data_IF_230333968943
#
_entry.id   IF_230333968943
#
_cell.length_a   1.000
_cell.length_b   1.000
_cell.length_c   1.000
_cell.angle_alpha   90.00
_cell.angle_beta   90.00
_cell.angle_gamma   90.00
#
_symmetry.space_group_name_H-M   'P 1'
#
loop_
_entity.id
_entity.type
_entity.pdbx_description
1 polymer ?
#
# COMPACT_ATOMS: atom_id res chain seq x y z
N UNK A 1 -6.37 6.19 -5.83
CA UNK A 1 -5.76 5.53 -4.82
C UNK A 1 -6.31 3.93 -4.37
N UNK A 2 -7.87 3.92 -5.18
CA UNK A 2 -9.03 2.63 -5.17
C UNK A 2 -8.10 1.67 -6.04
N UNK A 3 -7.37 2.15 -6.91
CA UNK A 3 -6.96 1.18 -8.07
C UNK A 3 -5.86 0.96 -8.10
N UNK A 4 -5.04 1.58 -7.54
CA UNK A 4 -3.60 1.14 -7.00
C UNK A 4 -3.92 0.06 -5.63
N UNK A 5 -4.81 0.20 -4.77
CA UNK A 5 -4.96 -0.52 -3.70
C UNK A 5 -5.71 -1.82 -4.28
N UNK A 6 -6.69 -1.90 -5.48
CA UNK A 6 -6.85 -3.48 -6.09
C UNK A 6 -6.07 -4.50 -6.70
N UNK A 7 -4.44 -2.94 -7.33
CA UNK A 7 -3.81 -3.85 -7.31
C UNK A 7 -2.68 -4.63 -7.02
N UNK A 8 -2.64 -4.07 -5.51
CA UNK A 8 -1.69 -4.40 -4.44
C UNK A 8 -2.57 -5.69 -4.15
N UNK A 9 -3.85 -5.68 -3.99
CA UNK A 9 -4.25 -7.13 -3.18
C UNK A 9 -4.51 -8.31 -4.15
N UNK A 10 -4.20 -7.53 -5.44
CA UNK A 10 -4.23 -8.62 -6.80
C UNK A 10 -2.97 -9.62 -6.85
N UNK A 11 -2.13 -8.36 -6.97
CA UNK A 11 -0.62 -8.65 -6.70
C UNK A 11 -0.03 -9.66 -5.75
N UNK A 12 -0.60 -9.22 -4.72
CA UNK A 12 0.40 -9.62 -3.39
C UNK A 12 -0.72 -11.03 -3.10
N UNK A 13 -1.90 -10.56 -3.37
CA UNK A 13 -2.74 -12.47 -3.61
C UNK A 13 -3.30 -11.77 -2.16
N UNK A 14 -3.07 -10.58 -1.49
CA UNK A 14 -3.99 -10.62 -0.29
C UNK A 14 -3.20 -10.49 0.79
N UNK A 15 -2.12 -10.90 0.68
CA UNK A 15 -0.85 -11.11 1.90
C UNK A 15 -0.62 -9.70 2.03
N UNK A 16 -0.88 -9.42 3.71
CA UNK A 16 -0.93 -8.04 4.43
C UNK A 16 0.20 -7.67 4.88
N UNK A 17 1.22 -8.73 4.96
CA UNK A 17 2.58 -8.50 5.28
C UNK A 17 3.35 -8.42 4.24
N UNK A 18 2.83 -9.04 2.92
CA UNK A 18 3.91 -8.66 2.10
C UNK A 18 3.54 -7.28 1.77
N UNK A 19 2.13 -6.73 1.65
CA UNK A 19 1.66 -5.19 0.88
C UNK A 19 2.01 -4.51 2.30
N UNK A 20 2.35 -4.51 3.11
CA UNK A 20 2.72 -3.12 4.16
C UNK A 20 4.37 -3.34 4.04
N UNK A 21 5.06 -4.72 4.16
CA UNK A 21 6.55 -4.47 4.03
C UNK A 21 6.95 -3.94 2.82
N UNK A 22 6.19 -3.96 1.28
CA UNK A 22 6.88 -3.39 0.37
C UNK A 22 6.55 -2.32 0.22
N UNK A 23 5.27 -1.71 0.51
CA UNK A 23 4.95 -0.38 0.32
C UNK A 23 5.60 0.82 1.77
N UNK A 24 5.99 0.36 2.71
CA UNK A 24 6.70 0.89 3.82
C UNK A 24 7.92 1.15 3.45
N UNK A 25 8.82 0.30 2.30
CA UNK A 25 9.88 0.65 2.00
C UNK A 25 9.88 1.76 0.94
N UNK A 26 8.90 1.44 0.31
CA UNK A 26 8.62 2.35 -0.64
C UNK A 26 8.40 3.86 -0.29
N UNK A 27 7.49 3.22 0.44
CA UNK A 27 7.20 4.98 0.97
C UNK A 27 8.30 5.98 2.31
N UNK A 28 9.16 5.06 2.89
CA UNK A 28 10.07 5.25 3.22
C UNK A 28 11.39 6.12 2.51
N UNK A 29 11.69 4.99 1.53
CA UNK A 29 12.58 5.62 0.13
C UNK A 29 11.93 7.25 -0.86
N UNK A 30 11.26 7.03 -0.74
CA UNK A 30 10.08 8.23 -1.81
C UNK A 30 9.80 9.53 -1.17
N UNK A 31 9.71 8.86 0.32
CA UNK A 31 9.57 10.22 1.24
C UNK A 31 10.34 12.02 0.91
N UNK A 32 11.74 11.52 0.90
CA UNK A 32 12.41 12.63 0.67
C UNK A 32 12.44 12.88 -0.79
N UNK A 33 12.24 11.69 -1.50
CA UNK A 33 12.79 12.13 -3.34
C UNK A 33 11.40 12.73 -3.87
N UNK A 34 10.55 11.76 -3.33
CA UNK A 34 9.05 12.06 -4.23
C UNK A 34 8.06 11.81 -3.62
N UNK A 35 7.79 13.21 -2.46
CA UNK A 35 6.75 13.00 -1.64
C UNK A 35 5.32 12.86 -1.95
N UNK A 36 5.12 12.87 -3.44
CA UNK A 36 3.87 13.37 -3.74
C UNK A 36 3.50 11.41 -3.68
N UNK A 37 4.61 11.19 -4.44
CA UNK A 37 4.41 9.18 -4.85
C UNK A 37 4.37 8.64 -3.19
N UNK A 38 4.96 9.15 -2.43
CA UNK A 38 4.85 8.72 -1.10
C UNK A 38 3.40 8.47 -0.69
N UNK A 39 2.64 9.51 -0.51
CA UNK A 39 1.28 10.03 -0.07
C UNK A 39 0.42 8.79 -1.08
N UNK A 40 0.85 8.87 -2.30
CA UNK A 40 0.40 7.95 -3.18
C UNK A 40 -0.13 6.34 -2.62
N UNK A 41 1.05 6.38 -2.45
CA UNK A 41 1.62 4.52 -1.97
C UNK A 41 1.45 4.62 -0.53
N UNK A 42 1.19 5.53 0.49
CA UNK A 42 0.48 5.10 1.99
C UNK A 42 -1.14 5.27 1.93
N UNK A 43 -1.62 6.26 1.29
CA UNK A 43 -3.21 6.11 0.52
C UNK A 43 -3.58 4.28 -0.17
N UNK A 44 -2.82 4.37 -0.84
CA UNK A 44 -2.60 2.69 -1.07
C UNK A 44 -2.75 1.77 -0.50
N UNK A 45 -1.44 1.87 0.46
CA UNK A 45 -1.24 0.63 1.39
C UNK A 45 -2.65 1.54 2.69
N UNK A 46 -2.97 2.00 2.77
CA UNK A 46 -4.61 2.46 3.86
C UNK A 46 -5.24 1.61 3.52
N UNK A 47 -5.87 2.01 2.10
CA UNK A 47 -6.85 1.44 1.12
C UNK A 47 -6.90 -0.04 1.54
N UNK A 48 -6.07 -0.74 1.08
CA UNK A 48 -5.39 -1.89 0.91
C UNK A 48 -5.50 -2.72 2.34
N UNK A 49 -5.42 -2.27 3.32
CA UNK A 49 -5.16 -2.82 5.19
C UNK A 49 -6.68 -2.82 5.27
N UNK A 50 -7.36 -1.51 4.69
CA UNK A 50 -8.84 -1.23 5.32
C UNK A 50 -9.47 -2.63 4.59
N UNK A 51 -9.38 -3.04 3.40
CA UNK A 51 -9.89 -3.70 2.80
C UNK A 51 -9.86 -5.10 3.37
N UNK A 52 -8.76 -5.38 3.67
CA UNK A 52 -8.03 -7.00 3.86
C UNK A 52 -8.25 -7.30 5.38
N UNK A 53 -8.20 -6.33 6.21
CA UNK A 53 -8.39 -5.91 7.61
C UNK A 53 -9.88 -6.45 8.31
N UNK A 54 -10.89 -5.68 6.98
CA UNK A 54 -12.16 -5.86 7.54
C UNK A 54 -12.61 -7.17 8.17
N UNK A 55 -12.04 -8.21 7.98
CA UNK A 55 -12.46 -9.50 8.68
C UNK A 55 -11.81 -9.54 10.07
N UNK A 56 -11.04 -9.16 9.84
CA UNK A 56 -9.92 -9.44 11.18
C UNK A 56 -10.54 -8.96 12.71
#
# INVERSE_FOLDING_TARGET
CDALANWLIKSRKGNKKAIVGSLNQQIVFNRKKNPSYARKMKCARNTAMKRLGKKS
#
